data_IF_120807571536
#
_entry.id   IF_120807571536
#
_cell.length_a   1.000
_cell.length_b   1.000
_cell.length_c   1.000
_cell.angle_alpha   90.00
_cell.angle_beta   90.00
_cell.angle_gamma   90.00
#
_symmetry.space_group_name_H-M   'P 1'
#
loop_
_entity.id
_entity.type
_entity.pdbx_description
1 polymer ?
#
# COMPACT_ATOMS: atom_id res chain seq x y z
N UNK A 1 33.44 -53.14 31.31
CA UNK A 1 33.51 -51.88 31.22
C UNK A 1 31.97 -51.36 30.56
N UNK A 2 30.89 -51.31 31.14
CA UNK A 2 29.62 -50.71 30.36
C UNK A 2 29.89 -49.42 30.52
N UNK A 3 29.46 -49.31 29.33
CA UNK A 3 29.53 -47.34 28.85
C UNK A 3 27.85 -47.06 29.23
N UNK A 4 27.29 -46.29 30.37
CA UNK A 4 25.87 -45.73 30.64
C UNK A 4 26.42 -44.58 29.57
N UNK A 5 25.56 -45.07 28.93
CA UNK A 5 24.94 -43.43 27.74
C UNK A 5 23.41 -42.79 28.88
N UNK A 6 24.14 -41.75 29.33
CA UNK A 6 23.05 -41.23 30.53
C UNK A 6 23.08 -39.79 29.35
N UNK A 7 21.87 -40.10 28.34
CA UNK A 7 21.38 -39.30 27.32
C UNK A 7 20.11 -38.82 28.07
N UNK A 8 20.21 -37.31 28.51
CA UNK A 8 19.24 -35.91 28.75
C UNK A 8 17.64 -37.21 29.49
N UNK A 9 18.24 -37.04 30.74
CA UNK A 9 16.77 -37.60 31.69
C UNK A 9 16.39 -35.91 31.85
N UNK A 10 16.50 -34.77 31.76
CA UNK A 10 15.92 -33.49 31.78
C UNK A 10 14.22 -33.14 31.20
N UNK A 11 13.07 -33.45 32.38
CA UNK A 11 11.91 -33.10 31.53
C UNK A 11 11.65 -33.36 30.37
N UNK A 12 11.03 -34.66 30.03
CA UNK A 12 10.56 -35.09 28.54
C UNK A 12 9.20 -34.49 27.86
N UNK A 13 9.67 -33.55 27.77
CA UNK A 13 8.97 -32.65 26.51
C UNK A 13 9.03 -33.71 25.33
N UNK A 14 7.60 -34.36 24.90
CA UNK A 14 7.94 -35.03 23.56
C UNK A 14 8.63 -34.88 22.87
N UNK A 15 9.32 -35.83 21.87
CA UNK A 15 11.05 -35.60 21.06
C UNK A 15 10.24 -34.77 19.94
N UNK A 16 8.89 -35.22 19.55
CA UNK A 16 8.23 -33.94 18.44
C UNK A 16 8.59 -32.94 19.01
N UNK A 17 8.29 -31.99 20.05
CA UNK A 17 8.13 -30.77 20.70
C UNK A 17 9.53 -30.14 20.42
N UNK A 18 10.73 -31.00 20.82
CA UNK A 18 11.85 -30.78 21.22
C UNK A 18 12.48 -30.74 19.43
N UNK A 19 12.15 -31.61 18.91
CA UNK A 19 12.98 -31.47 17.68
C UNK A 19 12.31 -30.54 16.88
N UNK A 20 10.71 -29.75 16.79
CA UNK A 20 10.22 -29.15 16.55
C UNK A 20 10.74 -27.49 17.07
N UNK A 21 10.97 -27.25 18.30
CA UNK A 21 11.40 -26.05 18.57
C UNK A 21 13.29 -26.24 18.24
N UNK A 22 13.50 -27.07 18.24
CA UNK A 22 15.17 -26.88 17.71
C UNK A 22 15.35 -26.59 16.26
N UNK A 23 14.35 -27.12 15.32
CA UNK A 23 14.37 -26.48 13.89
C UNK A 23 14.00 -25.28 13.62
N UNK A 24 12.90 -24.73 14.56
CA UNK A 24 12.63 -23.26 14.59
C UNK A 24 13.90 -22.54 14.86
N UNK A 25 14.65 -22.91 15.96
CA UNK A 25 15.70 -22.16 16.87
C UNK A 25 17.17 -21.77 15.55
N UNK A 26 16.79 -23.32 15.07
CA UNK A 26 18.18 -22.96 13.55
C UNK A 26 17.89 -22.29 12.74
N UNK A 27 16.45 -21.93 11.94
CA UNK A 27 15.78 -21.14 10.53
C UNK A 27 15.85 -20.16 11.25
N UNK A 28 15.33 -19.42 12.40
CA UNK A 28 14.61 -18.42 12.68
C UNK A 28 15.69 -17.24 12.17
N UNK A 29 17.18 -16.83 12.12
CA UNK A 29 17.72 -15.99 12.03
C UNK A 29 17.91 -15.66 10.11
N UNK A 30 17.76 -16.87 9.69
CA UNK A 30 17.50 -17.06 8.09
C UNK A 30 16.08 -16.81 7.89
N UNK A 31 15.56 -16.99 8.06
CA UNK A 31 13.31 -16.22 8.18
C UNK A 31 13.92 -15.02 8.59
N UNK A 32 14.53 -14.32 9.28
CA UNK A 32 14.32 -13.30 9.58
C UNK A 32 14.81 -11.91 8.25
N UNK A 33 16.61 -12.40 8.25
CA UNK A 33 17.18 -11.91 7.11
C UNK A 33 16.24 -12.23 5.88
N UNK A 34 16.00 -13.11 5.17
CA UNK A 34 14.66 -13.37 4.06
C UNK A 34 13.31 -12.25 4.24
N UNK A 35 12.72 -11.98 5.43
CA UNK A 35 11.86 -11.07 5.71
C UNK A 35 12.23 -9.87 5.43
N UNK A 36 13.40 -9.38 5.65
CA UNK A 36 13.92 -8.01 5.36
C UNK A 36 14.29 -7.60 4.04
N UNK A 37 14.72 -8.84 3.87
CA UNK A 37 15.72 -8.71 1.90
C UNK A 37 14.30 -9.06 1.40
N UNK A 38 12.97 -9.18 1.64
CA UNK A 38 11.75 -8.89 0.83
C UNK A 38 11.53 -7.69 -0.12
N UNK A 39 11.73 -6.35 0.38
CA UNK A 39 11.37 -5.22 -0.45
C UNK A 39 12.34 -5.43 -1.77
N UNK A 40 13.57 -5.72 -1.84
CA UNK A 40 14.07 -5.81 -2.97
C UNK A 40 13.67 -6.75 -4.30
N UNK A 41 12.92 -7.02 -4.31
CA UNK A 41 11.64 -7.85 -5.26
C UNK A 41 13.02 -8.86 -5.89
N UNK A 42 12.61 -10.19 -5.17
CA UNK A 42 12.77 -11.55 -5.90
C UNK A 42 12.32 -12.60 -5.52
N UNK A 43 11.11 -12.41 -4.38
CA UNK A 43 10.77 -13.47 -3.80
C UNK A 43 9.17 -13.47 -4.18
N UNK A 44 8.55 -14.89 -4.56
CA UNK A 44 7.74 -15.17 -4.92
C UNK A 44 6.17 -14.56 -3.65
N UNK A 45 5.16 -13.61 -3.92
CA UNK A 45 4.17 -13.15 -3.65
C UNK A 45 3.84 -13.84 -2.31
N UNK A 46 3.69 -14.74 -2.67
CA UNK A 46 3.06 -15.91 -1.47
C UNK A 46 4.28 -16.17 -0.22
N UNK A 47 4.92 -16.66 -0.34
CA UNK A 47 6.50 -16.20 0.34
C UNK A 47 6.62 -15.22 0.94
N UNK A 48 6.44 -14.34 -0.06
CA UNK A 48 6.30 -12.86 0.88
C UNK A 48 5.31 -12.80 2.08
N UNK A 49 4.22 -12.80 1.62
CA UNK A 49 3.41 -12.76 2.50
C UNK A 49 3.12 -13.61 3.91
N UNK A 50 3.74 -14.78 4.14
CA UNK A 50 4.63 -15.86 4.33
C UNK A 50 5.18 -15.20 5.86
N UNK A 51 6.30 -14.19 5.13
CA UNK A 51 7.58 -14.04 5.57
C UNK A 51 7.49 -12.28 6.50
N UNK A 52 6.23 -11.90 6.13
CA UNK A 52 5.62 -10.40 6.61
C UNK A 52 5.62 -10.96 8.60
N UNK A 53 5.31 -12.12 8.77
CA UNK A 53 4.85 -12.06 10.20
C UNK A 53 6.42 -12.57 10.92
N UNK A 54 7.14 -12.57 10.19
CA UNK A 54 8.35 -12.53 11.67
C UNK A 54 9.12 -10.98 11.03
N UNK A 55 8.87 -9.76 10.48
CA UNK A 55 9.67 -8.72 10.53
C UNK A 55 9.65 -8.04 11.74
N UNK A 56 10.96 -7.98 12.10
CA UNK A 56 10.44 -7.09 13.26
C UNK A 56 9.59 -5.74 14.07
N UNK A 57 9.32 -5.29 13.03
CA UNK A 57 8.98 -3.94 12.60
C UNK A 57 7.38 -4.46 11.67
N UNK A 58 6.14 -5.10 12.05
CA UNK A 58 4.95 -5.22 11.33
C UNK A 58 4.65 -4.14 10.94
N UNK A 59 5.48 -4.18 9.24
CA UNK A 59 4.46 -2.77 8.85
C UNK A 59 3.22 -2.82 8.61
N UNK A 60 2.17 -2.37 9.65
CA UNK A 60 0.84 -1.77 9.67
C UNK A 60 1.15 -1.56 8.27
N UNK A 61 0.33 -2.07 7.04
CA UNK A 61 -0.01 -1.72 5.63
C UNK A 61 -1.39 -0.79 6.28
N UNK A 62 -1.01 0.36 6.72
CA UNK A 62 -2.09 1.18 6.81
C UNK A 62 -2.87 1.38 5.90
N UNK A 63 -4.14 1.04 5.58
CA UNK A 63 -5.55 0.70 4.68
C UNK A 63 -5.01 1.88 3.90
N UNK A 64 -4.38 1.99 2.77
CA UNK A 64 -3.87 2.86 1.57
C UNK A 64 -5.13 3.42 1.19
N UNK A 65 -5.53 4.55 1.88
CA UNK A 65 -6.98 5.03 1.65
C UNK A 65 -7.28 5.25 0.49
N UNK A 66 -7.92 4.40 0.06
CA UNK A 66 -8.59 4.27 -1.24
C UNK A 66 -9.01 5.85 -1.84
N UNK A 67 -7.96 6.48 -3.03
CA UNK A 67 -8.15 7.69 -3.21
C UNK A 67 -9.63 8.65 -2.96
N UNK A 68 -9.85 9.52 -2.42
CA UNK A 68 -10.99 9.31 -1.47
C UNK A 68 -12.29 9.79 -2.58
N UNK A 69 -12.10 10.20 -4.03
CA UNK A 69 -12.66 10.45 -4.97
C UNK A 69 -12.86 9.32 -6.09
N UNK A 70 -13.03 7.77 -5.48
CA UNK A 70 -13.35 6.36 -6.52
C UNK A 70 -14.88 6.65 -6.13
N UNK A 71 -15.85 6.10 -7.12
CA UNK A 71 -16.93 5.58 -7.46
C UNK A 71 -16.88 4.26 -7.35
N UNK A 72 -18.01 4.23 -6.59
CA UNK A 72 -18.10 2.02 -6.16
C UNK A 72 -18.53 1.08 -7.67
N UNK A 73 -19.16 2.34 -8.93
CA UNK A 73 -19.11 1.67 -10.31
C UNK A 73 -18.26 2.65 -10.94
N UNK A 74 -18.06 1.95 -12.48
CA UNK A 74 -17.43 2.61 -13.39
C UNK A 74 -18.91 3.38 -14.20
N UNK A 75 -18.54 5.08 -14.11
CA UNK A 75 -19.68 6.14 -15.03
C UNK A 75 -19.18 6.46 -16.41
N UNK A 76 -19.82 7.28 -17.07
CA UNK A 76 -18.95 7.91 -18.59
C UNK A 76 -18.84 9.16 -17.81
N UNK A 77 -17.63 9.48 -17.88
CA UNK A 77 -17.01 11.12 -17.73
C UNK A 77 -17.78 11.87 -18.56
N UNK A 78 -18.33 13.05 -17.60
CA UNK A 78 -18.94 13.83 -18.10
C UNK A 78 -18.76 15.03 -19.28
N UNK A 79 -17.06 14.85 -19.02
CA UNK A 79 -16.75 15.89 -20.06
C UNK A 79 -16.29 15.04 -21.45
N UNK A 80 -16.36 13.99 -21.30
CA UNK A 80 -16.39 13.08 -22.60
C UNK A 80 -17.83 12.69 -23.13
N UNK A 81 -19.00 13.16 -22.83
CA UNK A 81 -20.12 12.99 -23.23
C UNK A 81 -20.51 13.41 -24.94
N UNK A 82 -20.05 14.28 -25.17
CA UNK A 82 -19.97 14.80 -26.34
C UNK A 82 -19.18 14.42 -27.07
N UNK A 83 -18.39 13.43 -26.63
CA UNK A 83 -17.38 13.49 -27.65
C UNK A 83 -17.55 11.77 -28.14
N UNK A 84 -17.23 11.25 -29.52
CA UNK A 84 -17.33 10.09 -30.27
C UNK A 84 -16.83 8.61 -29.25
N UNK A 85 -16.16 9.06 -28.63
CA UNK A 85 -15.33 7.98 -27.54
C UNK A 85 -15.96 8.37 -26.19
N UNK A 86 -16.64 8.25 -26.11
CA UNK A 86 -17.08 8.54 -24.23
C UNK A 86 -16.16 7.73 -23.54
N UNK A 87 -15.65 8.19 -22.33
CA UNK A 87 -14.20 7.43 -21.69
C UNK A 87 -15.46 6.79 -20.35
N UNK A 88 -15.11 5.21 -20.09
CA UNK A 88 -15.47 4.98 -18.36
C UNK A 88 -14.74 5.60 -17.13
N UNK A 89 -15.15 6.00 -16.02
CA UNK A 89 -14.24 6.08 -14.99
C UNK A 89 -15.03 5.60 -13.86
N UNK A 90 -13.75 5.74 -13.10
CA UNK A 90 -14.11 5.21 -11.29
C UNK A 90 -14.01 6.34 -10.96
N UNK A 91 -13.54 7.46 -11.51
CA UNK A 91 -13.08 8.79 -10.27
C UNK A 91 -14.20 10.28 -10.51
N UNK A 92 -14.28 10.69 -9.52
CA UNK A 92 -14.92 11.84 -9.70
C UNK A 92 -14.32 13.08 -8.94
N UNK A 93 -14.87 14.28 -9.40
CA UNK A 93 -14.28 16.05 -8.71
C UNK A 93 -14.75 16.04 -7.40
N UNK A 94 -13.72 16.81 -6.84
CA UNK A 94 -13.90 17.09 -5.11
C UNK A 94 -15.00 17.52 -5.40
N UNK A 95 -15.40 19.12 -6.07
CA UNK A 95 -16.00 19.99 -5.68
C UNK A 95 -17.63 19.51 -6.42
N UNK A 96 -17.62 18.92 -7.09
CA UNK A 96 -19.44 19.06 -8.12
C UNK A 96 -19.37 17.23 -7.90
N UNK A 97 -18.69 16.65 -7.57
CA UNK A 97 -19.09 15.16 -7.58
C UNK A 97 -19.16 14.35 -8.57
N UNK A 98 -19.38 14.85 -10.05
CA UNK A 98 -19.38 14.43 -11.56
C UNK A 98 -18.57 13.50 -11.90
N UNK A 99 -18.74 11.94 -12.75
CA UNK A 99 -17.82 11.48 -12.69
C UNK A 99 -16.58 11.94 -13.95
N UNK A 100 -15.25 11.99 -13.49
CA UNK A 100 -14.39 12.46 -14.69
C UNK A 100 -13.36 11.63 -14.71
N UNK A 101 -12.75 11.95 -16.43
CA UNK A 101 -11.61 10.37 -16.87
C UNK A 101 -10.43 11.17 -16.07
N UNK A 102 -9.48 10.04 -16.07
CA UNK A 102 -8.08 10.76 -15.70
C UNK A 102 -7.49 12.08 -17.05
N UNK A 103 -7.57 12.05 -18.06
CA UNK A 103 -7.67 13.21 -18.79
C UNK A 103 -8.39 14.28 -18.46
N UNK A 104 -9.34 14.45 -17.93
CA UNK A 104 -9.82 15.38 -17.44
C UNK A 104 -9.84 15.81 -16.32
N UNK A 105 -8.85 14.93 -14.67
CA UNK A 105 -8.59 14.95 -13.70
C UNK A 105 -7.57 15.51 -13.13
N UNK A 106 -7.19 16.34 -12.45
CA UNK A 106 -6.06 16.87 -12.30
C UNK A 106 -6.39 17.13 -10.82
N UNK A 107 -7.33 17.22 -10.17
CA UNK A 107 -8.09 16.69 -8.95
C UNK A 107 -9.36 17.14 -8.47
N UNK A 108 -9.47 18.41 -9.70
CA UNK A 108 -11.04 19.34 -9.82
C UNK A 108 -10.84 18.88 -11.35
N UNK A 109 -12.18 19.43 -11.89
CA UNK A 109 -12.45 19.01 -12.79
C UNK A 109 -12.17 20.09 -14.15
N UNK A 110 -12.40 20.21 -15.35
CA UNK A 110 -12.12 21.67 -16.21
C UNK A 110 -12.82 22.64 -15.68
N UNK A 111 -13.93 22.17 -15.65
CA UNK A 111 -15.24 23.39 -15.20
C UNK A 111 -15.05 24.00 -13.92
N UNK A 112 -14.43 23.19 -13.13
CA UNK A 112 -14.25 23.68 -11.53
C UNK A 112 -12.80 24.13 -11.75
N UNK A 113 -11.75 24.29 -12.24
CA UNK A 113 -10.36 24.71 -12.16
C UNK A 113 -10.39 26.02 -12.38
N UNK A 114 -11.47 26.88 -13.29
CA UNK A 114 -11.22 28.37 -12.78
C UNK A 114 -11.81 28.75 -12.08
N UNK A 115 -12.73 28.54 -10.82
CA UNK A 115 -13.30 28.78 -9.80
C UNK A 115 -12.26 29.01 -8.74
N UNK A 116 -11.14 28.49 -8.69
CA UNK A 116 -10.14 27.99 -7.96
C UNK A 116 -9.33 29.72 -8.01
N UNK A 117 -9.41 30.46 -9.06
CA UNK A 117 -8.02 31.74 -9.05
C UNK A 117 -8.54 32.79 -7.95
N UNK A 118 -7.83 32.87 -6.76
CA UNK A 118 -7.79 33.94 -6.04
C UNK A 118 -7.91 35.37 -6.60
N UNK A 119 -8.57 36.13 -6.31
CA UNK A 119 -8.13 37.56 -7.14
C UNK A 119 -6.43 37.86 -7.05
N UNK A 120 -6.38 38.36 -8.09
CA UNK A 120 -4.81 38.66 -8.06
C UNK A 120 -4.95 40.31 -7.37
N UNK A 121 -4.25 40.82 -6.52
CA UNK A 121 -4.78 41.90 -6.44
C UNK A 121 -3.83 43.10 -7.08
N UNK A 122 -4.57 43.67 -7.68
CA UNK A 122 -3.40 45.16 -8.72
C UNK A 122 -2.97 45.38 -7.68
N UNK A 123 -1.73 46.11 -7.51
CA UNK A 123 -0.83 46.61 -6.81
C UNK A 123 -0.55 47.82 -8.04
N UNK A 124 -1.70 48.75 -8.60
CA UNK A 124 -1.00 50.08 -9.39
C UNK A 124 -1.26 51.02 -8.18
N UNK A 125 0.55 50.98 -8.51
CA UNK A 125 1.87 51.97 -8.08
C UNK A 125 2.05 52.69 -9.02
N UNK A 126 0.96 53.69 -9.54
CA UNK A 126 1.33 54.87 -10.68
C UNK A 126 1.79 56.21 -9.55
N UNK A 127 3.12 56.38 -9.52
CA UNK A 127 3.63 57.66 -8.39
C UNK A 127 4.94 57.75 -9.31
N UNK A 128 4.05 58.95 -10.20
CA UNK A 128 5.20 60.02 -10.52
C UNK A 128 6.01 60.89 -9.40
N UNK A 129 7.03 60.97 -9.92
CA UNK A 129 8.24 62.30 -9.97
C UNK A 129 9.71 62.07 -10.21
#
# INVERSE_FOLDING_TARGET
MRLLCLGNCLETGARRLFLRNLSNELVAEHIQRRAESTVKGGIYSDLQQSLKKFKANPVEEEPMETAPNRLNKRKRCEMCKNEAKCRLTKYYCYQCKNPVCLEHTETVCKECAPKMTVPVQQDDDSSDE
#
